data_IF_578314702743
#
_entry.id   IF_578314702743
#
_cell.length_a   1.000
_cell.length_b   1.000
_cell.length_c   1.000
_cell.angle_alpha   90.00
_cell.angle_beta   90.00
_cell.angle_gamma   90.00
#
_symmetry.space_group_name_H-M   'P 1'
#
loop_
_entity.id
_entity.type
_entity.pdbx_description
1 polymer ?
#
# COMPACT_ATOMS: atom_id res chain seq x y z
N UNK A 1 4.79 6.18 20.70
CA UNK A 1 4.71 5.12 19.84
C UNK A 1 4.05 5.05 18.78
N UNK A 2 5.35 4.24 17.73
CA UNK A 2 5.04 5.14 16.10
C UNK A 2 3.73 4.02 15.86
N UNK A 3 3.02 4.49 14.91
CA UNK A 3 2.20 3.68 14.25
C UNK A 3 2.30 3.85 12.73
N UNK A 4 1.72 3.05 12.02
CA UNK A 4 1.66 2.77 10.84
C UNK A 4 0.46 2.78 9.85
N UNK A 5 0.32 3.82 9.32
CA UNK A 5 -0.68 3.53 8.27
C UNK A 5 -0.81 3.29 6.98
N UNK A 6 -1.96 1.97 6.43
CA UNK A 6 -1.80 0.99 5.73
C UNK A 6 -2.48 1.50 4.21
N UNK A 7 -3.25 2.03 3.93
CA UNK A 7 -4.09 2.49 2.72
C UNK A 7 -4.40 1.78 1.52
N UNK A 8 -4.85 0.52 1.39
CA UNK A 8 -5.22 -0.29 0.71
C UNK A 8 -6.03 0.39 -0.62
N UNK A 9 -5.57 0.04 -1.65
CA UNK A 9 -6.83 0.37 -2.66
C UNK A 9 -7.16 -0.31 -3.78
N UNK A 10 -7.76 -0.48 -4.67
CA UNK A 10 -8.12 -1.02 -6.16
C UNK A 10 -8.32 0.09 -7.03
N UNK A 11 -7.67 0.00 -8.33
CA UNK A 11 -8.15 0.52 -9.40
C UNK A 11 -8.27 -0.16 -10.57
N UNK A 12 -9.40 -0.06 -11.31
CA UNK A 12 -9.42 -0.70 -12.27
C UNK A 12 -9.55 0.44 -13.84
N UNK A 13 -8.78 -0.20 -14.44
CA UNK A 13 -8.99 0.16 -15.63
C UNK A 13 -8.39 -0.28 -16.81
N UNK A 14 -9.37 0.20 -18.36
CA UNK A 14 -9.12 0.02 -19.75
C UNK A 14 -7.56 -0.34 -20.66
N UNK A 15 -6.87 -0.93 -20.62
CA UNK A 15 -5.76 -0.66 -21.91
C UNK A 15 -5.40 -1.53 -22.64
N UNK A 16 -5.48 -0.91 -24.00
CA UNK A 16 -5.21 -1.73 -24.78
C UNK A 16 -3.92 -2.43 -24.77
N UNK A 17 -3.87 -3.95 -24.86
CA UNK A 17 -2.91 -4.76 -24.71
C UNK A 17 -2.04 -4.57 -23.57
N UNK A 18 -3.23 -5.54 -22.64
CA UNK A 18 -3.43 -5.32 -21.09
C UNK A 18 -2.22 -6.45 -20.42
N UNK A 19 -1.71 -7.42 -21.34
CA UNK A 19 -0.51 -7.99 -21.21
C UNK A 19 0.50 -7.65 -21.28
N UNK A 20 0.79 -7.06 -22.34
CA UNK A 20 1.99 -5.91 -22.19
C UNK A 20 2.36 -5.23 -21.28
N UNK A 21 0.95 -4.60 -21.05
CA UNK A 21 0.58 -3.53 -20.15
C UNK A 21 1.52 -3.80 -18.34
N UNK A 22 0.95 -5.11 -18.25
CA UNK A 22 1.16 -5.79 -16.75
C UNK A 22 2.36 -6.30 -16.50
N UNK A 23 3.45 -6.75 -17.75
CA UNK A 23 4.40 -6.84 -17.21
C UNK A 23 4.78 -5.81 -17.89
N UNK A 24 5.00 -4.83 -17.99
CA UNK A 24 5.43 -3.68 -18.13
C UNK A 24 6.45 -3.33 -16.55
N UNK A 25 7.35 -3.21 -16.07
CA UNK A 25 8.13 -2.44 -15.20
C UNK A 25 7.57 -0.76 -15.49
N UNK A 26 8.10 -0.21 -16.39
CA UNK A 26 7.72 1.54 -16.52
C UNK A 26 6.36 1.71 -16.27
N UNK A 27 5.18 0.56 -16.46
CA UNK A 27 3.72 1.24 -16.12
C UNK A 27 4.19 1.35 -14.89
N UNK A 28 3.97 -0.14 -14.17
CA UNK A 28 3.79 0.05 -13.00
C UNK A 28 4.58 1.10 -12.18
N UNK A 29 5.70 1.71 -12.93
CA UNK A 29 7.07 2.86 -11.56
C UNK A 29 5.54 3.94 -12.33
N UNK A 30 5.31 4.21 -13.49
CA UNK A 30 4.31 5.35 -13.93
C UNK A 30 3.08 5.26 -12.88
N UNK A 31 2.08 4.03 -12.80
CA UNK A 31 1.59 4.18 -12.02
C UNK A 31 1.42 4.72 -10.19
N UNK A 32 2.98 4.17 -9.79
CA UNK A 32 3.17 4.28 -8.12
C UNK A 32 3.30 6.41 -8.45
N UNK A 33 4.00 6.42 -9.31
CA UNK A 33 4.55 7.81 -9.16
C UNK A 33 3.42 8.67 -9.53
N UNK A 34 2.33 8.15 -9.96
CA UNK A 34 1.02 8.95 -10.01
C UNK A 34 0.24 9.11 -9.06
N UNK A 35 0.28 7.80 -8.33
CA UNK A 35 0.05 7.88 -7.45
C UNK A 35 -0.04 8.46 -5.52
N UNK A 36 1.56 8.75 -6.08
CA UNK A 36 2.24 9.30 -5.33
C UNK A 36 1.99 11.05 -5.25
N UNK A 37 2.53 11.50 -6.42
CA UNK A 37 2.07 12.21 -6.62
C UNK A 37 0.82 13.59 -5.87
N UNK A 38 -0.46 12.49 -6.27
CA UNK A 38 -1.99 12.37 -6.01
C UNK A 38 -2.20 12.57 -4.48
N UNK A 39 -2.01 11.73 -3.80
CA UNK A 39 -1.52 11.45 -2.28
C UNK A 39 -0.08 12.55 -1.72
N UNK A 40 0.12 12.99 -2.36
CA UNK A 40 1.70 13.83 -1.79
C UNK A 40 2.59 12.77 -0.76
N UNK A 41 2.55 11.51 -1.28
CA UNK A 41 3.37 10.37 -0.29
C UNK A 41 5.18 10.40 -1.32
N UNK A 42 5.83 9.84 -0.44
CA UNK A 42 6.95 9.33 -1.63
C UNK A 42 6.88 8.52 -1.81
N UNK A 43 6.97 7.81 -3.19
CA UNK A 43 6.99 7.05 -4.36
C UNK A 43 7.45 5.81 -3.73
N UNK A 44 8.86 5.53 -2.77
CA UNK A 44 8.81 4.42 -1.96
C UNK A 44 8.19 3.76 -0.94
N UNK A 45 6.67 4.40 -0.77
CA UNK A 45 6.08 4.17 0.19
C UNK A 45 4.76 3.73 -0.61
N UNK A 46 3.94 3.96 -2.14
CA UNK A 46 3.47 3.28 -3.08
C UNK A 46 4.12 1.68 -2.93
N UNK A 47 3.71 0.50 -2.88
CA UNK A 47 3.87 -0.85 -3.62
C UNK A 47 2.24 -0.73 -4.80
N UNK A 48 2.52 -1.29 -5.75
CA UNK A 48 1.47 -1.86 -6.63
C UNK A 48 1.75 -3.07 -7.15
N UNK A 49 0.51 -3.45 -7.25
CA UNK A 49 0.26 -4.70 -7.80
C UNK A 49 -0.53 -4.89 -8.91
N UNK A 50 0.16 -5.04 -10.81
CA UNK A 50 -0.91 -4.89 -12.04
C UNK A 50 -1.34 -7.23 -11.67
N UNK A 51 -2.75 -7.16 -12.13
CA UNK A 51 -3.01 -8.06 -12.66
C UNK A 51 -4.44 -7.88 -13.72
N UNK A 52 -4.23 -9.12 -14.68
CA UNK A 52 -5.28 -8.74 -16.02
C UNK A 52 -6.71 -8.55 -15.13
N UNK A 53 -7.76 -7.79 -15.08
CA UNK A 53 -9.08 -8.39 -15.37
C UNK A 53 -10.15 -9.95 -15.32
N UNK A 54 -9.94 -10.41 -15.16
CA UNK A 54 -11.08 -11.85 -15.38
C UNK A 54 -12.55 -11.03 -16.20
N UNK A 55 -12.55 -11.24 -17.04
CA UNK A 55 -13.91 -10.88 -17.50
C UNK A 55 -14.53 -12.03 -18.19
N UNK A 56 -15.35 -12.41 -16.84
CA UNK A 56 -16.62 -13.57 -17.27
C UNK A 56 -16.29 -14.18 -18.76
N UNK A 57 -16.17 -15.77 -19.08
CA UNK A 57 -16.11 -16.05 -20.09
C UNK A 57 -17.66 -15.86 -20.86
N UNK A 58 -17.82 -14.88 -21.36
CA UNK A 58 -19.24 -14.82 -22.31
C UNK A 58 -17.87 -14.93 -24.16
N UNK A 59 -18.37 -16.20 -24.82
CA UNK A 59 -18.27 -16.36 -26.14
C UNK A 59 -17.87 -15.26 -26.90
N UNK A 60 -16.53 -15.35 -27.18
CA UNK A 60 -15.56 -14.76 -28.60
C UNK A 60 -15.74 -12.89 -27.98
N UNK A 61 -14.85 -12.87 -27.11
CA UNK A 61 -14.16 -11.63 -26.65
C UNK A 61 -12.88 -11.57 -27.02
N UNK A 62 -12.00 -10.43 -28.11
CA UNK A 62 -10.82 -9.77 -27.83
C UNK A 62 -10.09 -9.82 -26.68
N UNK A 63 -8.84 -9.95 -26.32
CA UNK A 63 -8.08 -9.93 -25.41
C UNK A 63 -8.53 -8.78 -24.22
N UNK A 64 -8.81 -9.34 -22.88
CA UNK A 64 -9.32 -8.81 -22.25
C UNK A 64 -8.73 -7.66 -21.71
N UNK A 65 -8.97 -6.29 -22.25
CA UNK A 65 -8.37 -5.04 -22.33
C UNK A 65 -8.42 -4.59 -20.96
N UNK A 66 -9.34 -5.28 -19.73
CA UNK A 66 -9.70 -4.39 -18.15
C UNK A 66 -7.78 -5.45 -17.51
N UNK A 67 -7.34 -4.31 -16.71
CA UNK A 67 -6.16 -3.83 -15.88
C UNK A 67 -6.77 -3.93 -14.94
N UNK A 68 -6.27 -5.04 -13.15
CA UNK A 68 -7.11 -4.32 -11.98
C UNK A 68 -5.56 -3.88 -11.30
N UNK A 69 -5.38 -2.95 -10.66
CA UNK A 69 -4.23 -2.31 -10.23
C UNK A 69 -4.97 -2.36 -8.67
N UNK A 70 -4.06 -2.85 -7.94
CA UNK A 70 -4.04 -3.59 -6.44
C UNK A 70 -3.23 -2.35 -6.06
N UNK A 71 -3.30 -1.52 -4.80
CA UNK A 71 -2.39 -0.60 -4.86
C UNK A 71 -2.13 -0.71 -3.07
N UNK A 72 -1.18 -0.22 -2.44
CA UNK A 72 -1.14 -0.02 -0.81
C UNK A 72 0.03 1.06 -0.73
N UNK A 73 -0.31 2.25 0.06
CA UNK A 73 0.47 2.97 0.79
C UNK A 73 0.69 3.08 2.14
N UNK A 74 1.80 3.05 2.38
CA UNK A 74 2.65 2.56 3.91
C UNK A 74 3.17 3.81 4.29
N UNK A 75 2.78 4.61 5.20
CA UNK A 75 3.37 5.71 6.21
C UNK A 75 3.34 5.45 7.06
N UNK A 76 4.64 5.71 8.03
CA UNK A 76 5.02 5.80 9.03
C UNK A 76 4.71 6.93 9.80
N UNK A 77 4.47 7.24 10.73
CA UNK A 77 3.59 8.33 11.35
C UNK A 77 3.72 8.19 13.28
N UNK A 78 3.71 9.37 13.89
CA UNK A 78 2.80 8.91 14.91
C UNK A 78 1.25 8.55 15.31
N UNK A 79 1.11 7.50 16.27
CA UNK A 79 -0.22 7.10 16.33
C UNK A 79 -1.40 8.56 16.24
N UNK A 80 -0.60 9.17 16.92
CA UNK A 80 -1.75 10.61 17.68
C UNK A 80 -2.49 11.21 15.94
N UNK A 81 -1.51 11.21 14.90
CA UNK A 81 -1.79 11.82 14.00
C UNK A 81 -2.38 10.84 12.61
N UNK A 82 -2.19 9.55 12.85
CA UNK A 82 -2.13 9.09 12.15
C UNK A 82 -3.66 8.82 11.07
N UNK A 83 -4.41 8.62 12.36
CA UNK A 83 -5.70 8.62 11.41
C UNK A 83 -5.88 9.38 10.87
N UNK A 84 -6.02 11.14 11.37
CA UNK A 84 -6.19 12.15 10.73
C UNK A 84 -5.32 12.42 9.23
N UNK A 85 -4.43 11.62 9.32
CA UNK A 85 -3.19 11.65 8.25
C UNK A 85 -3.70 10.76 6.52
N UNK A 86 -4.12 9.02 7.73
CA UNK A 86 -4.55 8.60 6.25
C UNK A 86 -5.91 9.10 5.79
N UNK A 87 -6.97 9.92 6.53
CA UNK A 87 -8.66 10.39 5.93
C UNK A 87 -7.92 11.50 5.14
N UNK A 88 -6.66 12.18 5.32
CA UNK A 88 -6.81 13.49 4.53
C UNK A 88 -5.95 12.46 3.00
N UNK A 89 -5.09 11.73 3.05
CA UNK A 89 -4.70 11.06 2.08
C UNK A 89 -5.57 10.54 1.40
N UNK A 90 -6.53 9.79 2.08
CA UNK A 90 -7.89 9.19 1.28
C UNK A 90 -8.96 10.13 0.44
N UNK A 91 -8.82 11.28 1.34
CA UNK A 91 -10.12 12.20 0.56
C UNK A 91 -9.45 12.72 -0.64
N UNK A 92 -7.83 13.08 -0.47
CA UNK A 92 -6.87 13.59 -1.67
C UNK A 92 -7.23 12.67 -2.96
N UNK A 93 -7.06 11.34 -2.69
CA UNK A 93 -7.19 10.01 -3.59
C UNK A 93 -8.72 10.51 -4.15
N UNK A 94 -9.83 10.70 -3.23
CA UNK A 94 -11.01 10.46 -3.83
C UNK A 94 -11.34 11.36 -4.42
N UNK A 95 -11.00 13.03 -4.13
CA UNK A 95 -10.98 14.47 -4.64
C UNK A 95 -10.40 14.31 -6.02
N UNK A 96 -9.66 13.58 -6.47
CA UNK A 96 -9.08 13.46 -7.97
C UNK A 96 -10.25 13.14 -9.01
N UNK A 97 -10.59 13.67 -10.50
CA UNK A 97 -11.66 12.72 -10.93
C UNK A 97 -10.18 11.85 -11.65
N UNK A 98 -11.33 10.81 -12.38
CA UNK A 98 -10.56 9.73 -12.96
C UNK A 98 -10.22 9.92 -13.98
N UNK A 99 -10.60 10.57 -15.12
CA UNK A 99 -10.30 11.48 -16.09
C UNK A 99 -8.32 12.10 -16.12
N UNK A 100 -8.42 12.93 -14.94
CA UNK A 100 -7.49 13.66 -14.32
C UNK A 100 -6.18 12.29 -14.11
N UNK A 101 -6.75 11.47 -13.19
CA UNK A 101 -5.90 10.33 -12.75
C UNK A 101 -5.52 9.36 -13.90
N UNK A 102 -6.30 9.10 -15.12
CA UNK A 102 -5.98 8.87 -16.77
C UNK A 102 -5.12 9.59 -16.76
N UNK A 103 -5.51 10.66 -16.88
CA UNK A 103 -4.28 11.77 -17.43
C UNK A 103 -2.90 11.74 -16.76
N UNK A 104 -2.74 11.85 -15.49
CA UNK A 104 -1.71 11.49 -15.30
C UNK A 104 -0.81 10.37 -15.30
N UNK A 105 -1.78 9.08 -14.89
CA UNK A 105 -0.89 7.82 -15.48
C UNK A 105 -0.11 7.74 -16.65
N UNK A 106 -1.12 8.20 -17.99
CA UNK A 106 -0.57 8.08 -19.49
C UNK A 106 1.10 9.48 -19.21
N UNK A 107 0.40 10.38 -18.86
CA UNK A 107 2.02 10.75 -18.95
C UNK A 107 3.12 10.81 -17.98
N UNK A 108 2.67 10.10 -16.87
CA UNK A 108 3.76 9.55 -16.40
C UNK A 108 4.58 8.03 -16.72
N UNK A 109 3.62 7.52 -17.10
CA UNK A 109 3.83 6.34 -17.69
C UNK A 109 4.83 6.22 -19.62
N UNK A 110 3.94 7.30 -20.12
CA UNK A 110 4.95 7.72 -21.73
C UNK A 110 6.01 8.39 -20.95
N UNK A 111 6.68 8.85 -19.97
CA UNK A 111 7.79 9.42 -19.85
C UNK A 111 8.91 8.35 -19.00
N UNK A 112 8.27 7.50 -18.48
CA UNK A 112 8.92 5.57 -17.89
C UNK A 112 9.23 5.24 -19.10
N UNK A 113 8.32 4.87 -19.62
CA UNK A 113 8.59 3.85 -21.19
C UNK A 113 8.87 4.05 -21.80
N UNK A 114 8.55 5.46 -22.53
CA UNK A 114 8.66 5.82 -23.91
C UNK A 114 7.63 5.47 -24.57
N UNK A 115 6.54 4.69 -24.45
CA UNK A 115 5.58 3.68 -25.11
C UNK A 115 4.18 4.83 -24.60
N UNK A 116 3.18 5.17 -25.40
CA UNK A 116 1.74 5.48 -24.79
C UNK A 116 0.69 4.81 -24.85
N UNK A 117 0.44 4.70 -24.07
CA UNK A 117 -0.61 3.46 -23.76
C UNK A 117 -2.27 4.60 -23.65
N UNK A 118 -2.93 3.96 -24.41
CA UNK A 118 -4.44 4.35 -24.23
C UNK A 118 -4.83 3.82 -22.66
N UNK A 119 -4.65 4.63 -21.67
CA UNK A 119 -5.54 4.07 -20.22
C UNK A 119 -6.56 4.99 -20.03
N UNK A 120 -7.79 4.03 -19.94
CA UNK A 120 -9.04 4.98 -18.92
C UNK A 120 -9.72 4.36 -17.84
N UNK A 121 -9.42 4.94 -16.64
CA UNK A 121 -10.04 4.58 -15.45
C UNK A 121 -11.50 4.23 -15.40
N UNK A 122 -11.71 3.50 -15.28
CA UNK A 122 -13.20 2.87 -14.96
C UNK A 122 -13.83 3.07 -13.20
N UNK A 123 -13.22 3.22 -12.12
CA UNK A 123 -12.99 3.21 -10.97
C UNK A 123 -11.79 3.15 -10.21
N UNK A 124 -12.13 4.05 -8.63
CA UNK A 124 -11.22 3.51 -7.67
C UNK A 124 -11.88 3.63 -6.36
N UNK A 125 -11.40 2.97 -5.65
CA UNK A 125 -11.42 2.37 -4.41
C UNK A 125 -10.27 2.64 -3.40
N UNK A 126 -10.79 3.20 -1.89
CA UNK A 126 -9.23 3.55 -1.20
C UNK A 126 -10.18 3.08 0.04
N UNK A 127 -9.35 2.31 0.91
CA UNK A 127 -9.63 2.05 1.78
C UNK A 127 -8.35 2.26 3.64
N UNK A 128 -8.79 3.20 4.16
CA UNK A 128 -7.64 3.43 5.26
C UNK A 128 -7.92 2.41 6.80
N UNK A 129 -6.61 1.82 7.24
CA UNK A 129 -6.65 0.97 7.68
C UNK A 129 -4.95 1.38 9.08
N UNK A 130 -5.62 2.01 9.79
CA UNK A 130 -4.42 2.24 10.77
C UNK A 130 -4.05 0.96 11.79
N UNK A 131 -2.77 0.61 11.59
CA UNK A 131 -1.90 -0.38 12.17
C UNK A 131 -1.02 -0.12 13.22
N UNK A 132 -1.09 -0.60 14.52
CA UNK A 132 -0.50 0.29 15.47
C UNK A 132 0.79 -1.57 15.46
N UNK A 133 2.14 -0.46 15.03
CA UNK A 133 3.14 -0.74 15.06
C UNK A 133 4.14 -1.51 16.76
N UNK A 134 3.67 -2.00 17.11
CA UNK A 134 4.20 -2.50 18.90
C UNK A 134 5.58 -3.15 18.46
N UNK A 135 6.49 -1.91 18.40
CA UNK A 135 7.54 -2.88 18.71
C UNK A 135 8.20 -3.18 19.42
N UNK A 136 7.78 -4.12 20.61
CA UNK A 136 8.32 -4.57 21.72
C UNK A 136 10.00 -4.86 21.24
N UNK A 137 10.58 -3.71 21.87
CA UNK A 137 12.02 -3.63 21.96
C UNK A 137 12.78 -4.88 22.73
N UNK A 138 12.45 -6.41 22.55
CA UNK A 138 13.65 -7.37 23.21
C UNK A 138 14.96 -6.79 22.87
N UNK A 139 15.56 -5.70 24.06
CA UNK A 139 16.69 -5.82 24.79
C UNK A 139 16.72 -7.14 25.03
N UNK A 140 17.29 -7.80 24.36
CA UNK A 140 18.15 -9.00 25.17
C UNK A 140 19.45 -8.67 25.02
N UNK A 141 19.31 -8.09 26.56
CA UNK A 141 20.72 -7.83 27.34
C UNK A 141 21.59 -9.42 27.08
N UNK A 142 22.51 -9.08 26.06
CA UNK A 142 23.79 -9.63 26.02
C UNK A 142 24.16 -10.70 27.28
N UNK A 143 24.07 -12.13 26.99
CA UNK A 143 24.73 -13.02 28.53
C UNK A 143 25.85 -12.23 28.21
N UNK A 144 26.39 -12.21 29.74
CA UNK A 144 28.05 -11.74 29.81
C UNK A 144 28.83 -12.95 29.54
N UNK A 145 29.75 -12.63 28.43
CA UNK A 145 30.46 -13.84 27.88
C UNK A 145 31.67 -14.81 28.89
N UNK A 146 30.77 -15.27 29.71
CA UNK A 146 30.84 -16.06 30.47
C UNK A 146 32.03 -17.67 29.73
N UNK A 147 32.98 -17.40 29.64
CA UNK A 147 34.03 -18.39 28.46
C UNK A 147 33.44 -19.62 28.88
N UNK A 148 33.30 -20.58 28.53
CA UNK A 148 33.27 -22.17 28.55
C UNK A 148 33.84 -22.86 27.02
N UNK A 149 35.08 -22.88 27.18
CA UNK A 149 35.68 -23.64 26.05
C UNK A 149 34.43 -24.92 25.64
N UNK A 150 34.62 -25.68 24.72
CA UNK A 150 34.54 -26.66 23.95
C UNK A 150 33.58 -27.45 24.18
N UNK A 151 32.67 -27.65 23.00
CA UNK A 151 31.28 -28.68 23.32
C UNK A 151 30.30 -28.64 21.86
N UNK A 152 30.50 -29.41 21.01
CA UNK A 152 29.93 -29.78 19.91
C UNK A 152 28.51 -30.37 20.35
N UNK A 153 27.23 -29.43 20.05
CA UNK A 153 25.90 -30.14 21.06
C UNK A 153 24.94 -29.52 19.42
N UNK A 154 24.20 -30.88 18.46
CA UNK A 154 23.58 -30.77 17.67
C UNK A 154 22.29 -31.17 18.77
N UNK A 155 21.33 -30.45 18.63
CA UNK A 155 20.03 -30.56 18.64
C UNK A 155 19.16 -29.85 18.23
N UNK A 156 18.15 -30.98 17.38
CA UNK A 156 17.09 -30.71 16.54
C UNK A 156 16.04 -29.99 17.46
N UNK A 157 15.05 -29.80 16.73
CA UNK A 157 13.44 -29.76 16.79
C UNK A 157 12.59 -28.40 17.75
N UNK A 158 11.95 -28.12 16.72
CA UNK A 158 9.92 -28.21 17.22
C UNK A 158 9.65 -27.04 18.07
N UNK A 159 9.01 -26.23 17.12
CA UNK A 159 7.24 -25.46 17.60
C UNK A 159 7.46 -25.27 19.06
N UNK A 160 6.27 -24.57 19.06
CA UNK A 160 5.43 -24.10 20.46
C UNK A 160 4.64 -22.42 19.61
N UNK A 161 3.13 -23.08 19.82
CA UNK A 161 2.17 -22.02 19.99
C UNK A 161 2.35 -21.00 21.05
N UNK A 162 2.00 -19.17 21.23
CA UNK A 162 1.77 -18.46 21.77
C UNK A 162 1.07 -18.24 21.47
N UNK A 163 -0.25 -18.26 22.91
CA UNK A 163 -1.96 -17.52 22.87
C UNK A 163 -1.31 -16.06 24.21
N UNK A 164 -2.53 -14.83 23.76
CA UNK A 164 -3.00 -14.23 24.24
C UNK A 164 -2.46 -12.78 24.02
N UNK A 165 -3.15 -11.53 24.51
CA UNK A 165 -4.30 -11.36 25.21
C UNK A 165 -4.31 -9.84 25.53
N UNK A 166 -5.90 -9.26 25.03
CA UNK A 166 -6.40 -8.40 25.75
C UNK A 166 -5.24 -6.78 25.93
N UNK A 167 -5.75 -5.73 25.97
CA UNK A 167 -5.58 -4.72 26.38
C UNK A 167 -6.39 -3.39 25.83
N UNK A 168 -7.23 -3.17 26.24
CA UNK A 168 -8.28 -2.06 26.49
C UNK A 168 -7.50 -0.70 27.14
N UNK A 169 -7.47 0.32 25.87
CA UNK A 169 -7.35 1.90 26.80
C UNK A 169 -7.97 2.63 26.69
N UNK A 170 -9.06 3.28 27.07
CA UNK A 170 -9.26 4.51 26.41
C UNK A 170 -8.45 5.34 26.58
N UNK A 171 -8.58 7.19 25.69
CA UNK A 171 -7.97 8.33 26.46
C UNK A 171 -9.22 9.10 25.15
N UNK A 172 -9.89 9.80 25.78
CA UNK A 172 -10.77 11.22 24.94
C UNK A 172 -9.54 12.01 25.15
N UNK A 173 -10.14 13.26 24.17
CA UNK A 173 -9.72 14.24 24.41
C UNK A 173 -10.75 15.25 23.89
N UNK A 174 -11.64 15.75 23.91
CA UNK A 174 -12.58 17.17 23.77
C UNK A 174 -11.56 18.55 22.75
N UNK A 175 -12.10 19.16 22.06
CA UNK A 175 -12.00 19.86 22.04
C UNK A 175 -12.74 20.71 20.39
N UNK A 176 -13.53 21.06 20.08
CA UNK A 176 -14.28 22.88 20.71
C UNK A 176 -13.68 23.78 20.29
N UNK A 177 -14.56 24.50 19.42
CA UNK A 177 -13.90 26.27 18.39
C UNK A 177 -15.10 25.72 17.29
N UNK A 178 -16.39 26.00 17.26
CA UNK A 178 -16.82 27.87 17.54
C UNK A 178 -15.94 28.98 17.23
N UNK A 179 -16.47 29.11 16.03
CA UNK A 179 -16.46 31.00 15.19
C UNK A 179 -16.98 30.70 13.85
N UNK A 180 -18.26 31.13 13.29
CA UNK A 180 -18.51 32.81 13.61
C UNK A 180 -20.07 32.31 13.14
#
# INVERSE_FOLDING_TARGET
MRGSITLPGKLNMVVPNASAFVKDPAAKQGIAKSLANISGVDVNKVNVALSLGTRRLSVRQLESESVIVDYTIKVSSTWEVATSYGDEIKGKIKAVSLAELGAQIRKNVAAASGTTYNITVDGITAEAKVEAEVTRSTSMKAPPDGGMAGGSIRVAGSSWLFVGALGLLLSGSRLRGDKL
#
